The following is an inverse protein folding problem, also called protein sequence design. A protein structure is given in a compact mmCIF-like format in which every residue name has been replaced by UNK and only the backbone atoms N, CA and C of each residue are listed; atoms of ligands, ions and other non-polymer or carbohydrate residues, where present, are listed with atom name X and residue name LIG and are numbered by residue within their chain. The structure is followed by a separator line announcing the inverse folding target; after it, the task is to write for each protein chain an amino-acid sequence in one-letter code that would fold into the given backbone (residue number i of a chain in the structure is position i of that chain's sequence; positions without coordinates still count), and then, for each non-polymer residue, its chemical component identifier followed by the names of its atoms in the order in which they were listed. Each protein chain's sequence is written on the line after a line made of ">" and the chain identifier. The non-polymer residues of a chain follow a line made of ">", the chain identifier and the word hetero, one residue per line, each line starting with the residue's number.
data_IF_032104366193
#
_entry.id   IF_032104366193
#
_cell.length_a   1.000
_cell.length_b   1.000
_cell.length_c   1.000
_cell.angle_alpha   90.00
_cell.angle_beta   90.00
_cell.angle_gamma   90.00
#
_symmetry.space_group_name_H-M   'P 1'
#
loop_
_entity.id
_entity.type
_entity.pdbx_description
1 polymer ?
#
# COMPACT_ATOMS: atom_id res chain seq x y z
N UNK A 1 4.91 31.90 -37.32
CA UNK A 1 4.84 32.50 -36.07
C UNK A 1 5.50 30.98 -35.15
N UNK A 2 6.49 30.78 -34.36
CA UNK A 2 7.12 29.48 -33.68
C UNK A 2 6.41 29.90 -32.45
N UNK A 3 5.92 28.70 -31.90
CA UNK A 3 5.36 28.14 -30.97
C UNK A 3 5.91 28.12 -29.79
N UNK A 4 5.83 28.74 -28.80
CA UNK A 4 6.55 28.57 -27.72
C UNK A 4 5.98 27.91 -26.70
N UNK A 5 6.46 27.03 -26.31
CA UNK A 5 5.67 26.14 -25.27
C UNK A 5 6.27 25.46 -23.65
N UNK A 6 6.10 26.12 -22.67
CA UNK A 6 6.34 25.79 -21.18
C UNK A 6 6.09 25.12 -20.48
N UNK A 7 6.52 24.26 -20.18
CA UNK A 7 5.61 23.08 -19.28
C UNK A 7 5.29 23.65 -17.68
N UNK A 8 4.01 23.54 -17.51
CA UNK A 8 3.21 24.03 -16.12
C UNK A 8 4.04 23.60 -14.83
N UNK A 9 4.99 23.93 -13.96
CA UNK A 9 4.91 23.22 -13.05
C UNK A 9 4.45 23.23 -11.57
N UNK A 10 4.04 22.27 -11.40
CA UNK A 10 2.95 21.90 -10.06
C UNK A 10 3.38 22.27 -8.54
N UNK A 11 3.12 23.04 -7.71
CA UNK A 11 3.10 23.40 -6.15
C UNK A 11 2.36 22.65 -5.59
N UNK A 12 2.72 21.57 -4.59
CA UNK A 12 1.50 21.21 -3.87
C UNK A 12 2.95 21.21 -2.29
N UNK A 13 1.44 20.85 -1.14
CA UNK A 13 2.40 20.70 0.01
C UNK A 13 2.11 19.25 0.68
N UNK A 14 3.02 18.74 0.35
CA UNK A 14 3.16 17.09 0.55
C UNK A 14 4.04 16.83 1.93
N UNK A 15 4.84 18.08 2.45
CA UNK A 15 5.37 17.75 3.82
C UNK A 15 5.82 18.81 4.81
N UNK A 16 4.34 19.47 4.43
CA UNK A 16 4.22 20.89 4.98
C UNK A 16 4.39 22.27 4.54
N UNK A 17 5.34 22.02 3.72
CA UNK A 17 5.60 23.42 2.70
C UNK A 17 5.35 23.06 1.31
N UNK A 18 5.22 24.52 0.14
CA UNK A 18 5.08 24.36 -0.80
C UNK A 18 6.30 23.64 -1.64
N UNK A 19 5.93 22.83 -2.52
CA UNK A 19 7.32 21.84 -3.50
C UNK A 19 7.10 21.49 -4.73
N UNK A 20 7.83 21.63 -5.50
CA UNK A 20 7.84 21.25 -6.86
C UNK A 20 7.28 19.77 -6.82
N UNK A 21 6.44 19.54 -7.46
CA UNK A 21 5.99 17.66 -7.39
C UNK A 21 7.08 17.17 -8.76
N UNK A 22 7.28 17.89 -9.23
CA UNK A 22 8.18 17.03 -10.58
C UNK A 22 9.64 16.20 -9.79
N UNK A 23 10.08 17.20 -8.82
CA UNK A 23 11.02 16.84 -8.56
C UNK A 23 11.28 16.26 -7.37
N UNK A 24 9.42 16.20 -6.48
CA UNK A 24 9.50 14.97 -5.41
C UNK A 24 8.87 13.98 -5.75
N UNK A 25 8.36 13.90 -7.02
CA UNK A 25 7.47 12.43 -7.17
C UNK A 25 8.94 11.55 -7.86
N UNK A 26 9.71 12.05 -8.64
CA UNK A 26 10.93 11.12 -8.57
C UNK A 26 11.91 10.87 -7.21
N UNK A 27 12.13 11.73 -6.86
CA UNK A 27 13.09 11.27 -5.02
C UNK A 27 12.02 10.51 -4.29
N UNK A 28 11.21 10.38 -4.36
CA UNK A 28 10.06 9.55 -3.72
C UNK A 28 9.89 8.24 -4.31
N UNK A 29 9.73 7.94 -5.48
CA UNK A 29 10.11 7.06 -6.39
C UNK A 29 11.11 6.14 -5.81
N UNK A 30 12.44 7.04 -6.16
CA UNK A 30 13.92 6.44 -5.41
C UNK A 30 13.50 5.97 -4.16
N UNK A 31 13.15 6.18 -3.04
CA UNK A 31 13.21 5.78 -1.69
C UNK A 31 12.22 5.33 -1.24
N UNK A 32 11.08 5.18 -2.28
CA UNK A 32 10.31 3.26 -2.19
C UNK A 32 10.75 2.18 -2.45
N UNK A 33 11.78 2.62 -3.76
CA UNK A 33 12.29 0.88 -4.18
C UNK A 33 13.86 0.66 -2.74
N UNK A 34 13.67 1.61 -2.14
CA UNK A 34 14.68 1.54 -1.21
C UNK A 34 14.52 0.68 0.39
N UNK A 35 12.58 0.58 0.14
CA UNK A 35 11.84 -0.09 1.18
C UNK A 35 12.05 -1.16 1.68
N UNK A 36 12.34 -1.79 2.75
CA UNK A 36 12.55 -3.09 3.12
C UNK A 36 11.06 -3.83 3.62
N UNK A 37 10.42 -5.03 2.29
CA UNK A 37 9.06 -4.89 3.48
C UNK A 37 8.93 -5.90 4.31
N UNK A 38 8.14 -5.56 5.53
CA UNK A 38 8.27 -6.67 6.53
C UNK A 38 7.33 -7.16 5.86
N UNK A 39 8.20 -8.85 6.49
CA UNK A 39 7.32 -10.27 5.94
C UNK A 39 6.89 -10.56 7.04
N UNK A 40 5.90 -10.12 7.50
CA UNK A 40 4.36 -10.59 8.39
C UNK A 40 4.51 -12.24 8.40
N UNK A 41 4.92 -13.21 8.56
CA UNK A 41 4.29 -14.71 8.89
C UNK A 41 3.46 -14.48 9.90
N UNK A 42 2.26 -14.92 8.88
CA UNK A 42 1.15 -15.08 9.76
C UNK A 42 1.71 -16.52 10.50
N UNK A 43 1.92 -16.33 11.47
CA UNK A 43 2.05 -17.49 12.93
C UNK A 43 0.43 -17.74 12.88
N UNK A 44 -0.50 -18.47 12.23
CA UNK A 44 -1.39 -19.06 13.00
C UNK A 44 -1.31 -19.86 14.67
N UNK A 45 -0.98 -18.45 15.16
CA UNK A 45 -1.42 -19.46 16.62
C UNK A 45 -2.65 -19.43 16.24
N UNK A 46 -3.19 -20.73 16.28
CA UNK A 46 -4.27 -21.27 16.36
C UNK A 46 -5.12 -21.19 17.35
N UNK A 47 -5.93 -19.77 17.79
CA UNK A 47 -6.46 -19.80 19.06
C UNK A 47 -7.57 -21.18 18.91
N UNK A 48 -7.33 -21.86 19.47
CA UNK A 48 -8.26 -23.15 19.70
C UNK A 48 -9.74 -23.24 19.39
N UNK A 49 -9.45 -22.20 19.66
CA UNK A 49 -11.71 -21.83 19.12
C UNK A 49 -11.75 -21.73 17.85
N UNK A 50 -11.07 -21.03 17.15
CA UNK A 50 -11.03 -20.80 15.32
C UNK A 50 -11.79 -21.64 14.86
N UNK A 51 -10.44 -23.23 15.54
CA UNK A 51 -10.12 -23.77 14.86
C UNK A 51 -12.22 -24.74 14.89
N UNK A 52 -12.33 -24.78 16.26
CA UNK A 52 -13.66 -25.40 16.85
C UNK A 52 -15.10 -24.90 15.90
N UNK A 53 -14.89 -23.88 15.43
CA UNK A 53 -15.79 -23.18 14.27
C UNK A 53 -15.79 -23.45 13.26
N UNK A 54 -14.43 -23.39 12.79
CA UNK A 54 -14.33 -23.71 11.51
C UNK A 54 -15.12 -25.12 11.29
N UNK A 55 -14.79 -26.41 11.79
CA UNK A 55 -15.42 -27.58 11.81
C UNK A 55 -16.51 -27.97 12.19
N UNK A 56 -17.50 -26.80 13.01
CA UNK A 56 -18.37 -27.08 13.74
C UNK A 56 -18.99 -26.56 12.05
N UNK A 57 -18.80 -25.93 11.44
CA UNK A 57 -19.52 -24.95 10.14
C UNK A 57 -19.41 -25.96 8.85
N UNK A 58 -18.32 -26.64 8.92
CA UNK A 58 -17.97 -27.50 6.86
C UNK A 58 -19.19 -28.54 7.76
N UNK A 59 -19.16 -29.31 9.01
CA UNK A 59 -19.87 -30.35 9.34
C UNK A 59 -21.48 -29.89 9.09
N UNK A 60 -21.95 -28.92 9.29
CA UNK A 60 -23.08 -28.64 9.07
C UNK A 60 -23.27 -28.15 7.62
N UNK A 61 -22.70 -27.96 6.55
CA UNK A 61 -22.67 -27.74 5.65
C UNK A 61 -22.84 -29.19 4.14
N UNK A 62 -22.09 -29.90 4.91
CA UNK A 62 -21.76 -31.43 4.46
C UNK A 62 -22.87 -32.51 4.75
N UNK A 63 -23.92 -32.21 5.98
CA UNK A 63 -25.45 -32.88 6.08
C UNK A 63 -26.45 -31.93 5.45
N UNK A 64 -26.60 -31.36 4.43
CA UNK A 64 -27.63 -31.07 3.37
C UNK A 64 -27.24 -31.37 2.54
#
# INVERSE_FOLDING_TARGET
>A
MKKIVVPVEVYSRVVGYFRPVSQWNHGKREEFSERIPLKIELTAQSDPKVEQVAKQSHFLLSSS
#
